data_IF_536012927346
#
_entry.id   IF_536012927346
#
_cell.length_a   1.000
_cell.length_b   1.000
_cell.length_c   1.000
_cell.angle_alpha   90.00
_cell.angle_beta   90.00
_cell.angle_gamma   90.00
#
_symmetry.space_group_name_H-M   'P 1'
#
loop_
_entity.id
_entity.type
_entity.pdbx_description
1 polymer ?
#
# COMPACT_ATOMS: atom_id res chain seq x y z
N UNK A 1 -30.92 14.34 -25.13
CA UNK A 1 -31.76 13.40 -23.83
C UNK A 1 -30.25 12.52 -23.85
N UNK A 2 -30.18 12.81 -22.30
CA UNK A 2 -28.58 12.84 -21.47
C UNK A 2 -28.41 10.92 -21.36
N UNK A 3 -29.80 10.49 -21.60
CA UNK A 3 -29.49 9.01 -21.11
C UNK A 3 -29.12 7.20 -21.32
N UNK A 4 -28.00 7.90 -22.68
CA UNK A 4 -27.45 6.56 -23.74
C UNK A 4 -26.52 6.24 -23.81
N UNK A 5 -25.62 5.64 -22.87
CA UNK A 5 -24.97 4.46 -23.40
C UNK A 5 -24.60 3.71 -22.17
N UNK A 6 -24.91 2.82 -21.70
CA UNK A 6 -24.65 2.06 -20.93
C UNK A 6 -24.03 0.63 -21.69
N UNK A 7 -22.16 0.47 -21.99
CA UNK A 7 -21.72 -0.71 -22.62
C UNK A 7 -21.79 -2.02 -21.93
N UNK A 8 -22.03 -2.80 -22.62
CA UNK A 8 -22.55 -4.33 -21.77
C UNK A 8 -21.54 -4.82 -20.92
N UNK A 9 -22.16 -5.63 -19.87
CA UNK A 9 -21.30 -5.87 -18.67
C UNK A 9 -20.89 -7.22 -19.37
N UNK A 10 -19.74 -7.05 -19.84
CA UNK A 10 -19.00 -8.61 -20.16
C UNK A 10 -18.38 -9.72 -18.91
N UNK A 11 -19.24 -10.83 -19.27
CA UNK A 11 -19.17 -11.52 -18.04
C UNK A 11 -17.87 -12.13 -17.20
N UNK A 12 -16.91 -12.00 -18.47
CA UNK A 12 -15.69 -12.39 -18.20
C UNK A 12 -14.77 -11.58 -17.23
N UNK A 13 -14.89 -10.16 -17.25
CA UNK A 13 -14.66 -9.10 -16.10
C UNK A 13 -15.23 -9.61 -15.29
N UNK A 14 -16.24 -10.00 -15.05
CA UNK A 14 -16.76 -10.36 -13.16
C UNK A 14 -16.45 -11.36 -12.48
N UNK A 15 -16.38 -12.27 -13.48
CA UNK A 15 -15.39 -13.51 -12.98
C UNK A 15 -13.71 -13.67 -12.74
N UNK A 16 -13.09 -12.71 -13.55
CA UNK A 16 -11.87 -12.44 -12.73
C UNK A 16 -11.95 -11.40 -11.54
N UNK A 17 -12.87 -10.66 -11.64
CA UNK A 17 -13.59 -9.48 -10.21
C UNK A 17 -13.35 -10.82 -8.67
N UNK A 18 -14.43 -11.90 -9.63
CA UNK A 18 -14.26 -12.65 -8.05
C UNK A 18 -12.71 -13.47 -7.49
N UNK A 19 -12.06 -13.53 -8.78
CA UNK A 19 -10.95 -14.16 -8.16
C UNK A 19 -9.62 -13.41 -7.45
N UNK A 20 -9.59 -12.18 -7.59
CA UNK A 20 -8.51 -10.96 -6.86
C UNK A 20 -9.52 -10.55 -5.92
N UNK A 21 -10.59 -10.43 -5.34
CA UNK A 21 -11.27 -10.64 -3.97
C UNK A 21 -11.30 -11.58 -3.30
N UNK A 22 -11.14 -12.87 -4.00
CA UNK A 22 -11.20 -14.03 -2.90
C UNK A 22 -9.50 -14.18 -2.45
N UNK A 23 -8.50 -13.45 -3.05
CA UNK A 23 -7.50 -13.90 -2.57
C UNK A 23 -6.98 -12.79 -1.80
N UNK A 24 -7.96 -11.74 -1.73
CA UNK A 24 -7.30 -10.34 -0.69
C UNK A 24 -8.19 -10.90 0.47
N UNK A 25 -9.17 -11.38 0.66
CA UNK A 25 -10.22 -11.84 2.18
C UNK A 25 -9.44 -13.32 1.85
N UNK A 26 -9.22 -14.11 0.98
CA UNK A 26 -7.87 -15.68 1.60
C UNK A 26 -6.66 -15.03 2.69
N UNK A 27 -6.02 -13.66 2.06
CA UNK A 27 -4.79 -13.08 2.85
C UNK A 27 -5.08 -12.73 3.91
N UNK A 28 -6.27 -11.66 4.33
CA UNK A 28 -6.83 -11.20 5.52
C UNK A 28 -7.42 -12.28 6.35
N UNK A 29 -8.27 -13.40 5.85
CA UNK A 29 -8.19 -14.43 6.78
C UNK A 29 -7.81 -15.42 6.92
N UNK A 30 -6.60 -15.51 6.26
CA UNK A 30 -5.39 -16.21 7.05
C UNK A 30 -4.62 -15.97 7.93
N UNK A 31 -4.70 -14.02 7.72
CA UNK A 31 -4.38 -13.54 8.66
C UNK A 31 -4.96 -13.51 10.05
N UNK A 32 -6.10 -13.60 10.04
CA UNK A 32 -7.08 -13.63 11.03
C UNK A 32 -7.23 -14.73 11.52
N UNK A 33 -6.96 -15.94 11.11
CA UNK A 33 -6.65 -17.04 11.64
C UNK A 33 -5.58 -17.78 12.41
N UNK A 34 -4.57 -16.91 11.93
CA UNK A 34 -3.39 -16.90 12.07
C UNK A 34 -2.69 -16.54 13.54
N UNK A 35 -3.55 -14.69 13.90
CA UNK A 35 -3.83 -14.20 14.60
C UNK A 35 -4.90 -14.89 15.93
N UNK A 36 -5.97 -15.52 15.52
CA UNK A 36 -6.40 -16.21 16.70
C UNK A 36 -5.74 -17.41 16.90
N UNK A 37 -5.05 -18.06 15.85
CA UNK A 37 -4.59 -19.76 16.25
C UNK A 37 -2.82 -19.01 17.69
N UNK A 38 -2.37 -18.09 17.13
CA UNK A 38 -1.47 -17.11 18.18
C UNK A 38 -2.28 -17.52 19.19
N UNK A 39 -3.13 -16.65 19.39
CA UNK A 39 -3.81 -15.77 20.55
C UNK A 39 -4.51 -17.45 21.29
N UNK A 40 -5.29 -18.20 20.84
CA UNK A 40 -5.50 -19.60 21.45
C UNK A 40 -4.26 -20.16 21.99
N UNK A 41 -3.46 -20.54 21.07
CA UNK A 41 -1.71 -20.72 22.16
C UNK A 41 -1.55 -20.16 22.89
N UNK A 42 -1.51 -18.82 23.24
CA UNK A 42 -1.26 -18.30 24.11
C UNK A 42 -1.83 -17.79 25.61
N UNK A 43 -3.54 -18.14 25.04
CA UNK A 43 -4.55 -18.74 25.63
C UNK A 43 -4.22 -20.01 26.54
N UNK A 44 -3.79 -20.90 25.94
CA UNK A 44 -4.18 -22.04 26.09
C UNK A 44 -2.61 -22.20 27.42
N UNK A 45 -1.49 -21.70 27.00
CA UNK A 45 -0.10 -21.55 27.69
C UNK A 45 -0.42 -20.55 28.79
N UNK A 46 -1.26 -19.90 29.02
CA UNK A 46 -1.74 -18.66 30.55
C UNK A 46 -2.55 -20.03 31.28
N UNK A 47 -3.42 -20.69 30.70
CA UNK A 47 -4.08 -21.34 31.67
C UNK A 47 -3.40 -22.53 32.10
N UNK A 48 -2.67 -22.93 31.57
CA UNK A 48 -1.31 -24.12 31.63
C UNK A 48 -0.20 -23.52 32.65
N UNK A 49 -0.11 -22.24 32.67
CA UNK A 49 0.93 -21.72 33.47
C UNK A 49 0.14 -21.16 34.80
N UNK A 50 -1.47 -20.52 34.75
CA UNK A 50 -2.05 -20.28 35.70
C UNK A 50 -2.26 -21.11 36.47
N UNK A 51 -2.28 -22.94 36.25
CA UNK A 51 -2.13 -23.84 36.89
C UNK A 51 -0.77 -23.96 38.00
N UNK A 52 0.19 -23.64 37.35
CA UNK A 52 1.66 -23.66 37.42
C UNK A 52 2.22 -22.82 38.51
N UNK A 53 1.45 -21.54 38.74
CA UNK A 53 1.45 -20.54 39.48
C UNK A 53 0.66 -20.75 40.84
N UNK A 54 -0.50 -21.79 40.69
CA UNK A 54 -1.49 -22.11 42.05
C UNK A 54 -0.45 -23.03 42.37
N UNK A 55 0.46 -23.76 41.79
CA UNK A 55 1.58 -24.83 42.53
C UNK A 55 2.52 -24.11 43.24
N UNK A 56 2.65 -22.79 43.38
CA UNK A 56 3.32 -22.06 43.92
C UNK A 56 4.94 -22.03 43.39
N UNK A 57 5.14 -21.74 42.10
CA UNK A 57 5.96 -21.63 41.10
C UNK A 57 6.28 -20.11 40.97
N UNK A 58 7.07 -19.56 41.35
CA UNK A 58 7.55 -18.13 40.37
C UNK A 58 7.89 -18.15 39.79
N UNK A 59 8.47 -19.24 38.70
CA UNK A 59 9.15 -19.23 37.39
C UNK A 59 7.91 -18.91 36.65
N UNK A 60 6.35 -19.68 37.02
CA UNK A 60 5.25 -19.58 36.11
C UNK A 60 4.47 -18.55 36.27
N UNK A 61 4.76 -17.49 37.35
CA UNK A 61 4.30 -16.16 37.16
C UNK A 61 5.00 -15.74 36.31
N UNK A 62 6.33 -15.01 36.16
CA UNK A 62 7.11 -14.42 35.38
C UNK A 62 6.81 -14.77 34.00
N UNK A 63 6.67 -16.51 33.57
CA UNK A 63 6.02 -16.49 32.39
C UNK A 63 4.47 -16.59 32.10
N UNK A 64 3.93 -16.28 32.95
CA UNK A 64 2.20 -16.16 32.56
C UNK A 64 2.42 -14.31 32.82
N UNK A 65 3.03 -13.27 33.47
CA UNK A 65 3.51 -11.86 32.85
C UNK A 65 3.61 -11.68 31.46
N UNK A 66 4.87 -12.82 30.81
CA UNK A 66 5.65 -12.69 29.23
C UNK A 66 4.53 -12.75 28.67
N UNK A 67 4.12 -13.91 28.61
CA UNK A 67 2.77 -13.85 27.67
C UNK A 67 1.79 -13.20 27.87
N UNK A 68 1.37 -12.56 28.80
CA UNK A 68 0.26 -11.57 28.81
C UNK A 68 0.70 -9.95 28.15
N UNK A 69 2.04 -9.82 28.44
CA UNK A 69 2.59 -8.54 28.01
C UNK A 69 2.24 -8.94 26.10
N UNK A 70 3.12 -10.25 25.95
CA UNK A 70 3.12 -10.46 24.36
C UNK A 70 1.58 -10.24 23.47
N UNK A 71 0.82 -10.99 24.77
CA UNK A 71 -0.31 -10.83 23.62
C UNK A 71 -1.07 -9.30 23.65
N UNK A 72 -1.07 -8.80 24.58
CA UNK A 72 -1.38 -6.71 24.51
C UNK A 72 -0.12 -6.41 23.27
N UNK A 73 0.93 -6.79 23.42
CA UNK A 73 1.73 -5.84 22.43
C UNK A 73 0.99 -6.97 20.96
N UNK A 74 0.52 -8.26 20.66
CA UNK A 74 0.22 -8.53 19.06
C UNK A 74 -1.32 -7.90 19.26
N UNK A 75 -2.18 -7.53 20.13
CA UNK A 75 -3.38 -7.11 20.30
C UNK A 75 -3.46 -5.10 19.33
N UNK A 76 -1.91 -4.92 20.02
CA UNK A 76 -2.14 -3.30 20.26
C UNK A 76 -1.55 -3.25 18.86
N UNK A 77 -0.26 -4.21 17.99
CA UNK A 77 0.19 -4.33 16.73
C UNK A 77 -1.10 -4.55 15.70
N UNK A 78 -2.08 -5.30 15.98
CA UNK A 78 -2.77 -5.47 15.36
C UNK A 78 -4.10 -4.57 15.07
N UNK A 79 -4.35 -4.09 16.29
CA UNK A 79 -4.90 -2.76 16.16
C UNK A 79 -4.66 -1.63 15.52
N UNK A 80 -3.26 -1.44 15.66
CA UNK A 80 -2.42 -0.05 15.02
C UNK A 80 -2.51 -0.79 13.37
N UNK A 81 -2.16 -2.03 12.85
CA UNK A 81 -2.48 -2.47 11.41
C UNK A 81 -4.00 -2.28 10.65
N UNK A 82 -5.10 -2.41 11.85
CA UNK A 82 -6.13 -2.27 11.60
C UNK A 82 -7.02 -1.00 11.34
N UNK A 83 -6.61 -0.21 12.47
CA UNK A 83 -6.68 1.32 11.71
C UNK A 83 -5.84 1.67 10.62
N UNK A 84 -4.53 1.51 10.49
CA UNK A 84 -4.34 1.77 9.10
C UNK A 84 -4.90 1.17 7.72
N UNK A 85 -5.18 0.02 7.84
CA UNK A 85 -6.45 -0.32 7.07
C UNK A 85 -7.72 0.17 6.90
N UNK A 86 -8.00 0.99 7.72
CA UNK A 86 -9.19 1.27 7.73
C UNK A 86 -9.39 3.01 8.08
N UNK A 87 -8.38 3.82 8.39
CA UNK A 87 -7.84 5.10 7.93
C UNK A 87 -7.11 4.48 6.15
N UNK A 88 -6.99 3.69 5.44
CA UNK A 88 -6.68 3.95 4.32
C UNK A 88 -8.17 4.24 3.38
N UNK A 89 -7.94 5.40 2.87
CA UNK A 89 -9.22 5.85 2.01
C UNK A 89 -9.92 4.61 1.54
N UNK A 90 -11.23 4.36 2.00
CA UNK A 90 -11.95 3.48 1.24
C UNK A 90 -12.35 3.24 -0.25
N UNK A 91 -11.85 2.99 -1.13
CA UNK A 91 -11.66 3.42 -2.69
C UNK A 91 -12.81 3.01 -2.70
N UNK A 92 -13.56 4.19 -3.13
CA UNK A 92 -14.82 4.61 -3.90
C UNK A 92 -15.17 3.29 -4.97
N UNK A 93 -16.23 2.87 -4.95
CA UNK A 93 -16.23 1.81 -5.70
C UNK A 93 -16.44 2.02 -7.22
N UNK A 94 -16.94 3.60 -7.60
CA UNK A 94 -17.05 4.09 -8.65
C UNK A 94 -15.53 4.69 -9.21
N UNK A 95 -14.13 4.04 -8.43
CA UNK A 95 -12.48 4.73 -8.44
C UNK A 95 -12.09 3.44 -8.98
N UNK A 96 -12.33 2.32 -8.64
CA UNK A 96 -11.55 0.98 -8.65
C UNK A 96 -11.92 0.43 -10.09
N UNK A 97 -13.12 1.01 -10.83
CA UNK A 97 -13.05 0.57 -12.16
C UNK A 97 -12.37 1.21 -13.09
N UNK A 98 -11.20 2.20 -12.98
CA UNK A 98 -10.17 2.63 -13.39
C UNK A 98 -8.65 2.61 -12.55
N UNK A 99 -8.51 1.67 -12.10
CA UNK A 99 -6.88 1.92 -11.81
C UNK A 99 -6.86 2.52 -13.18
N UNK A 100 -5.86 3.98 -12.86
CA UNK A 100 -5.21 4.39 -14.57
C UNK A 100 -4.76 3.29 -15.27
N UNK A 101 -4.88 3.41 -16.11
CA UNK A 101 -4.12 1.82 -17.43
C UNK A 101 -2.38 1.71 -16.72
N UNK A 102 -1.62 3.33 -16.65
CA UNK A 102 -0.53 3.60 -16.38
C UNK A 102 0.20 2.72 -14.64
N UNK A 103 -1.01 2.91 -13.74
CA UNK A 103 -1.02 1.82 -12.77
C UNK A 103 -1.00 0.10 -12.73
N UNK A 104 -1.86 -0.13 -13.81
CA UNK A 104 -1.85 -1.13 -14.06
C UNK A 104 -0.46 -1.93 -15.06
N UNK A 105 0.07 -0.85 -16.06
CA UNK A 105 0.76 -1.35 -17.10
C UNK A 105 2.05 -1.15 -16.02
N UNK A 106 2.19 -0.41 -15.43
CA UNK A 106 3.60 -0.42 -14.02
C UNK A 106 3.95 -1.57 -13.34
N UNK A 107 2.34 -2.09 -13.12
CA UNK A 107 2.56 -3.26 -12.32
C UNK A 107 2.75 -4.66 -12.71
N UNK A 108 2.36 -4.48 -14.44
CA UNK A 108 3.00 -5.47 -15.54
C UNK A 108 4.61 -5.59 -15.67
N UNK A 109 4.91 -4.31 -15.73
CA UNK A 109 6.14 -4.30 -15.83
C UNK A 109 7.18 -4.60 -14.98
N UNK A 110 6.87 -4.83 -13.48
CA UNK A 110 7.15 -5.10 -12.61
C UNK A 110 7.25 -6.81 -12.47
N UNK A 111 6.00 -7.39 -12.34
CA UNK A 111 6.58 -9.04 -12.72
C UNK A 111 7.01 -9.54 -13.69
N UNK A 112 6.86 -8.98 -15.03
CA UNK A 112 7.45 -9.47 -16.15
C UNK A 112 9.31 -9.72 -15.21
N UNK A 113 9.69 -8.36 -14.48
CA UNK A 113 11.24 -7.71 -14.26
C UNK A 113 11.92 -8.93 -13.40
N UNK A 114 10.51 -9.11 -12.32
CA UNK A 114 10.72 -9.43 -11.00
C UNK A 114 12.08 -10.80 -11.05
N UNK A 115 11.46 -11.54 -11.86
CA UNK A 115 12.03 -12.90 -11.70
C UNK A 115 13.38 -12.73 -12.84
N UNK A 116 13.48 -11.38 -13.63
CA UNK A 116 14.60 -11.47 -14.25
C UNK A 116 16.05 -10.46 -14.08
N UNK A 117 15.94 -9.73 -12.65
CA UNK A 117 17.10 -8.88 -12.23
C UNK A 117 17.64 -10.13 -10.89
N UNK A 118 18.30 -9.67 -10.89
CA UNK A 118 19.67 -10.04 -9.49
C UNK A 118 18.80 -9.49 -8.16
N UNK A 119 19.10 -10.42 -7.53
CA UNK A 119 18.48 -10.45 -5.96
C UNK A 119 19.04 -8.69 -5.54
N UNK A 120 20.06 -7.95 -5.30
CA UNK A 120 21.06 -6.76 -4.68
C UNK A 120 19.95 -5.75 -5.72
N UNK A 121 19.16 -5.69 -6.57
CA UNK A 121 18.75 -4.83 -7.36
C UNK A 121 17.33 -4.44 -7.21
N UNK A 122 16.73 -5.67 -6.94
CA UNK A 122 15.14 -6.01 -6.16
C UNK A 122 14.44 -4.79 -5.23
N UNK A 123 15.38 -4.73 -4.86
CA UNK A 123 14.62 -3.49 -3.56
C UNK A 123 14.72 -2.30 -4.12
N UNK A 124 15.44 -1.79 -4.77
CA UNK A 124 15.63 -0.34 -5.30
C UNK A 124 14.74 -0.42 -6.99
N UNK A 125 14.15 -1.43 -7.38
CA UNK A 125 13.05 -1.60 -8.41
C UNK A 125 11.82 -1.47 -7.41
N UNK A 126 11.28 -2.64 -6.44
CA UNK A 126 10.09 -1.94 -5.12
C UNK A 126 10.30 -0.73 -5.06
N UNK A 127 10.79 -0.04 -4.44
CA UNK A 127 11.28 1.55 -3.92
C UNK A 127 10.60 2.01 -4.78
N UNK A 128 11.53 2.41 -6.28
CA UNK A 128 10.69 2.93 -7.43
C UNK A 128 9.58 2.41 -7.78
N UNK A 129 9.26 1.45 -7.88
CA UNK A 129 7.68 1.14 -8.57
C UNK A 129 6.74 1.69 -7.03
N UNK A 130 6.71 1.77 -6.19
CA UNK A 130 6.20 2.06 -5.02
C UNK A 130 5.89 3.70 -4.96
N UNK A 131 7.44 3.76 -4.84
CA UNK A 131 7.36 5.47 -5.11
C UNK A 131 6.35 6.52 -6.69
N UNK A 132 6.53 5.56 -7.47
CA UNK A 132 5.94 5.88 -8.73
C UNK A 132 4.31 5.61 -8.62
N UNK A 133 3.96 4.80 -8.00
CA UNK A 133 2.52 4.12 -7.71
C UNK A 133 1.77 5.30 -6.98
N UNK A 134 2.43 5.40 -6.06
CA UNK A 134 2.20 6.74 -4.75
C UNK A 134 2.35 8.35 -5.56
N UNK A 135 2.84 8.20 -6.49
CA UNK A 135 2.64 10.14 -7.17
C UNK A 135 1.97 9.54 -8.09
N UNK A 136 1.73 8.38 -8.48
CA UNK A 136 0.48 8.42 -9.48
C UNK A 136 -0.97 8.18 -8.92
N UNK A 137 -1.19 7.79 -7.80
CA UNK A 137 -2.58 8.31 -7.15
C UNK A 137 -2.58 9.94 -6.58
N UNK A 138 -1.64 10.32 -6.02
CA UNK A 138 -1.55 11.50 -5.52
C UNK A 138 -2.26 12.74 -6.30
N UNK A 139 -1.51 12.19 -7.61
CA UNK A 139 -1.91 13.26 -9.08
C UNK A 139 -2.96 12.63 -9.35
N UNK A 140 -3.72 11.71 -9.71
CA UNK A 140 -4.88 11.10 -9.89
C UNK A 140 -5.92 12.14 -10.07
N UNK A 141 -6.22 12.75 -9.12
CA UNK A 141 -7.52 14.08 -8.77
C UNK A 141 -7.47 15.35 -9.19
N UNK A 142 -5.77 15.57 -9.97
CA UNK A 142 -5.30 17.16 -10.16
C UNK A 142 -6.08 17.05 -12.03
N UNK A 143 -7.05 18.25 -12.05
CA UNK A 143 -7.63 18.34 -12.93
C UNK A 143 -6.89 19.04 -14.04
N UNK A 144 -5.85 19.94 -13.35
CA UNK A 144 -4.76 20.53 -14.46
C UNK A 144 -3.52 19.59 -14.74
N UNK A 145 -3.14 20.01 -15.77
CA UNK A 145 -1.96 19.05 -16.30
C UNK A 145 -0.68 19.45 -16.00
N UNK A 146 -0.05 19.45 -14.60
CA UNK A 146 1.08 19.78 -14.20
C UNK A 146 2.45 18.60 -14.47
N UNK A 147 3.17 19.77 -14.44
CA UNK A 147 4.85 18.61 -14.84
C UNK A 147 4.67 17.56 -14.02
N UNK A 148 3.79 17.57 -12.31
CA UNK A 148 4.14 16.29 -11.89
C UNK A 148 3.39 15.43 -12.26
N UNK A 149 2.12 15.58 -12.98
CA UNK A 149 1.14 14.83 -13.19
C UNK A 149 2.06 14.05 -14.62
N UNK A 150 2.58 15.01 -15.20
CA UNK A 150 3.37 14.41 -16.79
C UNK A 150 4.68 13.60 -16.06
N UNK A 151 5.43 13.99 -15.29
CA UNK A 151 6.71 13.23 -14.84
C UNK A 151 6.00 12.37 -14.52
N UNK A 152 5.46 11.96 -13.44
CA UNK A 152 4.55 10.73 -12.80
C UNK A 152 4.19 9.42 -13.48
N UNK A 153 3.29 10.07 -14.88
CA UNK A 153 2.83 9.13 -16.04
C UNK A 153 3.91 9.05 -17.06
N UNK A 154 5.15 9.60 -16.92
CA UNK A 154 6.23 9.14 -17.67
C UNK A 154 6.96 8.52 -17.05
N UNK A 155 7.30 8.62 -15.94
CA UNK A 155 8.30 7.19 -15.34
C UNK A 155 7.27 5.96 -14.95
N UNK A 156 6.17 6.14 -15.52
CA UNK A 156 5.64 4.99 -15.38
C UNK A 156 5.80 4.01 -16.91
N UNK A 157 5.23 4.95 -17.95
CA UNK A 157 5.49 4.51 -19.08
C UNK A 157 6.29 4.29 -19.68
N UNK A 158 6.96 5.15 -19.52
CA UNK A 158 8.04 4.90 -20.34
C UNK A 158 9.56 5.06 -19.74
N UNK A 159 9.88 5.53 -18.61
CA UNK A 159 11.42 5.63 -17.62
C UNK A 159 11.76 4.73 -17.78
N UNK A 160 10.95 3.70 -16.30
CA UNK A 160 10.90 2.42 -16.06
C UNK A 160 10.39 1.51 -16.27
N UNK A 161 10.23 0.94 -17.82
CA UNK A 161 10.05 -0.09 -18.68
C UNK A 161 12.13 0.06 -19.85
N UNK A 162 11.72 1.72 -20.11
CA UNK A 162 13.23 1.46 -20.69
C UNK A 162 14.27 1.27 -20.20
N UNK A 163 14.62 2.04 -18.84
CA UNK A 163 15.37 1.53 -18.02
C UNK A 163 15.50 0.03 -17.62
N UNK A 164 14.48 -0.93 -17.58
CA UNK A 164 14.62 -2.40 -17.46
C UNK A 164 15.07 -2.92 -18.51
N UNK A 165 14.65 -2.70 -19.62
CA UNK A 165 14.67 -3.07 -21.20
C UNK A 165 16.22 -3.02 -21.38
N UNK A 166 16.81 -1.93 -21.50
CA UNK A 166 18.00 -1.19 -21.57
C UNK A 166 19.09 -2.51 -20.67
N UNK A 167 18.50 -2.13 -19.46
CA UNK A 167 19.73 -3.75 -18.46
C UNK A 167 19.58 -5.01 -19.18
N UNK A 168 18.10 -5.45 -19.55
CA UNK A 168 18.25 -6.79 -20.42
C UNK A 168 18.66 -6.92 -21.47
N UNK A 169 18.88 -5.68 -22.48
CA UNK A 169 19.30 -6.17 -23.42
C UNK A 169 21.09 -5.69 -24.08
N UNK A 170 21.38 -5.43 -22.51
CA UNK A 170 22.91 -5.24 -22.49
C UNK A 170 23.64 -6.79 -22.61
N UNK A 171 24.67 -6.96 -23.12
CA UNK A 171 25.75 -8.44 -22.73
C UNK A 171 25.60 -8.10 -21.52
N UNK A 172 25.95 -9.29 -21.29
CA UNK A 172 26.83 -9.64 -19.60
C UNK A 172 28.18 -8.85 -19.28
N UNK A 173 28.31 -9.01 -20.14
CA UNK A 173 29.62 -7.85 -19.97
C UNK A 173 29.53 -6.66 -19.38
N UNK A 174 28.29 -5.88 -20.27
CA UNK A 174 27.80 -4.34 -20.28
C UNK A 174 27.00 -4.28 -18.84
N UNK A 175 26.66 -5.15 -18.55
CA UNK A 175 25.04 -5.07 -17.38
C UNK A 175 26.44 -4.59 -16.11
N UNK A 176 25.84 -3.42 -15.86
CA UNK A 176 26.34 -2.53 -14.57
C UNK A 176 24.55 -2.06 -13.68
N UNK A 177 25.05 -3.12 -12.38
CA UNK A 177 23.96 -3.40 -11.45
C UNK A 177 24.17 -2.01 -10.49
N UNK A 178 25.05 -1.58 -10.83
CA UNK A 178 25.17 -0.24 -9.69
C UNK A 178 24.44 0.95 -10.60
N UNK A 179 25.11 0.93 -12.53
CA UNK A 179 23.95 2.03 -12.70
C UNK A 179 22.27 2.19 -12.80
N UNK A 180 22.82 0.59 -12.52
CA UNK A 180 20.63 0.51 -12.74
C UNK A 180 19.91 0.93 -11.49
N UNK A 181 20.93 0.61 -10.14
CA UNK A 181 20.54 0.86 -8.91
C UNK A 181 20.12 2.24 -9.20
N UNK A 182 21.09 2.97 -9.60
CA UNK A 182 21.20 4.13 -9.46
C UNK A 182 20.40 5.49 -10.01
N UNK A 183 19.70 4.63 -11.17
CA UNK A 183 18.67 5.31 -12.09
C UNK A 183 17.68 4.72 -11.43
N UNK A 184 17.13 3.54 -10.62
CA UNK A 184 16.09 3.19 -9.77
C UNK A 184 15.79 4.23 -8.49
N UNK A 185 16.77 4.72 -7.77
CA UNK A 185 16.99 5.55 -6.97
C UNK A 185 16.62 7.25 -7.48
N UNK A 186 16.93 7.35 -8.32
CA UNK A 186 16.83 8.91 -8.62
C UNK A 186 15.27 9.42 -9.61
N UNK A 187 14.63 7.91 -9.71
CA UNK A 187 13.42 7.94 -10.13
C UNK A 187 12.32 7.90 -8.96
N UNK A 188 12.61 6.82 -7.88
CA UNK A 188 12.45 6.69 -6.67
C UNK A 188 12.27 8.13 -5.81
N UNK A 189 13.27 8.57 -5.50
CA UNK A 189 13.46 10.32 -5.17
C UNK A 189 11.98 10.81 -5.84
N UNK A 190 12.04 11.54 -7.11
CA UNK A 190 11.11 12.39 -7.76
C UNK A 190 10.23 12.09 -7.44
N UNK A 191 9.65 10.75 -7.75
CA UNK A 191 8.33 10.59 -7.50
C UNK A 191 7.91 10.66 -5.77
N UNK A 192 8.90 10.21 -4.77
CA UNK A 192 8.63 10.58 -3.63
C UNK A 192 7.99 12.10 -2.73
N UNK A 193 8.88 12.80 -3.92
CA UNK A 193 8.57 14.12 -3.86
C UNK A 193 7.90 14.60 -4.29
N UNK A 194 7.14 14.14 -5.41
CA UNK A 194 5.72 14.36 -5.94
C UNK A 194 4.77 13.81 -4.85
N UNK A 195 4.67 12.84 -4.44
CA UNK A 195 3.45 12.36 -3.56
C UNK A 195 3.96 13.16 -2.58
N UNK A 196 4.82 13.43 -1.60
CA UNK A 196 4.66 14.43 -0.36
C UNK A 196 4.07 15.71 -0.88
N UNK A 197 4.60 16.02 -1.45
CA UNK A 197 4.28 17.92 -2.43
C UNK A 197 2.58 17.93 -2.35
N UNK A 198 2.04 16.67 -2.88
CA UNK A 198 0.62 16.42 -3.53
C UNK A 198 -0.09 16.19 -1.93
N UNK A 199 0.22 15.31 -1.05
CA UNK A 199 -0.41 15.20 0.12
C UNK A 199 0.40 16.64 0.82
N UNK A 200 0.87 17.56 1.11
CA UNK A 200 1.23 18.90 1.59
C UNK A 200 0.19 19.31 1.11
N UNK A 201 -0.02 20.05 -0.49
CA UNK A 201 -1.26 20.63 -1.01
C UNK A 201 -2.51 20.43 -0.47
N UNK A 202 -3.08 19.12 -0.42
CA UNK A 202 -4.11 18.52 -0.08
C UNK A 202 -4.47 18.51 1.11
N UNK A 203 -3.86 18.70 2.34
CA UNK A 203 -4.08 18.91 3.77
C UNK A 203 -3.87 20.82 3.43
N UNK A 204 -3.47 21.20 3.12
CA UNK A 204 -3.37 22.83 3.31
C UNK A 204 -4.83 23.25 2.73
N UNK A 205 -5.58 22.83 1.52
CA UNK A 205 -7.14 22.71 0.90
C UNK A 205 -7.65 22.47 2.25
N UNK A 206 -8.03 21.26 2.58
CA UNK A 206 -8.34 20.60 3.96
C UNK A 206 -8.60 21.78 4.94
N UNK A 207 -7.49 22.44 5.54
CA UNK A 207 -7.24 22.94 6.45
C UNK A 207 -8.08 24.29 5.88
N UNK A 208 -7.81 24.78 4.84
CA UNK A 208 -8.32 26.35 4.55
C UNK A 208 -9.99 25.96 4.20
N UNK A 209 -10.34 25.08 3.87
CA UNK A 209 -11.68 24.68 3.41
C UNK A 209 -12.65 24.70 4.93
N UNK A 210 -11.93 23.61 5.79
CA UNK A 210 -12.35 23.39 7.43
C UNK A 210 -12.22 25.06 8.19
N UNK A 211 -11.31 25.97 8.27
CA UNK A 211 -11.73 27.46 8.57
C UNK A 211 -12.75 27.96 7.81
N UNK A 212 -12.40 28.48 6.64
CA UNK A 212 -13.77 28.50 5.50
C UNK A 212 -15.02 28.50 6.41
N UNK A 213 -15.10 26.90 6.29
CA UNK A 213 -16.53 26.54 6.77
C UNK A 213 -16.81 26.93 7.93
N UNK A 214 -15.48 26.58 9.28
CA UNK A 214 -16.04 27.59 10.38
C UNK A 214 -16.46 28.92 10.73
N UNK A 215 -15.69 29.59 9.87
CA UNK A 215 -15.68 30.91 9.81
C UNK A 215 -17.64 31.19 9.43
N UNK A 216 -17.74 30.57 8.31
CA UNK A 216 -19.46 30.57 7.72
C UNK A 216 -20.04 30.40 8.64
N UNK A 217 -20.37 29.15 9.22
CA UNK A 217 -21.03 28.89 9.53
C UNK A 217 -21.13 28.77 11.47
N UNK A 218 -20.12 29.52 12.25
CA UNK A 218 -20.54 30.03 12.63
C UNK A 218 -21.31 30.98 13.82
N UNK A 219 -22.07 30.91 14.23
CA UNK A 219 -23.27 31.99 14.20
C UNK A 219 -22.15 33.31 14.87
N UNK A 220 -22.32 34.67 14.92
CA UNK A 220 -22.04 35.48 15.90
C UNK A 220 -22.28 35.20 17.56
N UNK A 221 -21.47 34.99 18.26
CA UNK A 221 -21.91 34.73 19.55
C UNK A 221 -22.03 36.59 19.94
N UNK A 222 -23.59 36.68 20.24
CA UNK A 222 -24.32 37.84 21.01
C UNK A 222 -24.55 37.10 22.60
#
# INVERSE_FOLDING_TARGET
DPWRLQPGRDPRAALAHGRTQARRFAGVGLLAVLTLTALSFLGTLAVLLGIGVASGSDVAGWLLGATLLLSLIVLGWSVRRARRLLRAPTPDPLTLEAAPRDEQDLLRTLRQHERALPAPTLPALLGAVTATRDALRATAHTTTLTRDVFDARQAAREDLPRILETYQTAAPQGRDDRELTRQLRLIEDRMARIAQAQAESQRRDQQARTTYLRDKYTPPQD
#
